data_IF_309326264481
#
_entry.id   IF_309326264481
#
_cell.length_a   1.000
_cell.length_b   1.000
_cell.length_c   1.000
_cell.angle_alpha   90.00
_cell.angle_beta   90.00
_cell.angle_gamma   90.00
#
_symmetry.space_group_name_H-M   'P 1'
#
loop_
_entity.id
_entity.type
_entity.pdbx_description
1 polymer ?
#
# COMPACT_ATOMS: atom_id res chain seq x y z
N UNK A 1 21.33 -2.49 -3.20
CA UNK A 1 19.98 -2.64 -4.04
C UNK A 1 19.40 -3.80 -3.88
N UNK A 2 17.98 -4.02 -3.21
CA UNK A 2 17.35 -5.06 -3.54
C UNK A 2 16.29 -4.88 -3.58
N UNK A 3 15.48 -5.94 -4.41
CA UNK A 3 14.38 -5.95 -5.44
C UNK A 3 13.45 -6.81 -4.90
N UNK A 4 12.17 -6.52 -4.36
CA UNK A 4 10.96 -7.00 -3.60
C UNK A 4 9.75 -6.71 -4.95
N UNK A 5 9.32 -8.05 -5.46
CA UNK A 5 8.27 -8.18 -5.76
C UNK A 5 6.85 -8.32 -5.00
N UNK A 6 6.24 -7.13 -5.03
CA UNK A 6 5.15 -6.54 -4.02
C UNK A 6 3.51 -7.56 -5.15
N UNK A 7 3.20 -7.98 -4.10
CA UNK A 7 1.14 -8.38 -4.84
C UNK A 7 0.39 -7.93 -3.60
N UNK A 8 -0.65 -7.64 -4.35
CA UNK A 8 -1.90 -7.51 -3.67
C UNK A 8 -2.63 -8.99 -3.88
N UNK A 9 -3.43 -9.40 -2.91
CA UNK A 9 -4.10 -10.59 -2.83
C UNK A 9 -5.67 -10.14 -2.28
N UNK A 10 -6.31 -11.21 -2.59
CA UNK A 10 -7.54 -11.08 -1.81
C UNK A 10 -7.57 -12.86 -1.10
N UNK A 11 -8.24 -12.63 0.16
CA UNK A 11 -8.73 -13.95 0.95
C UNK A 11 -8.75 -14.75 0.40
N UNK A 12 -9.44 -14.75 -1.00
CA UNK A 12 -9.53 -16.28 -1.98
C UNK A 12 -8.51 -16.19 -2.81
N UNK A 13 -7.63 -15.75 -2.65
CA UNK A 13 -6.13 -16.32 -3.45
C UNK A 13 -6.38 -15.62 -4.78
N UNK A 14 -6.99 -14.62 -4.57
CA UNK A 14 -7.16 -13.61 -6.24
C UNK A 14 -5.95 -12.80 -6.34
N UNK A 15 -5.20 -12.71 -7.11
CA UNK A 15 -4.15 -11.44 -7.52
C UNK A 15 -4.63 -10.44 -8.50
N UNK A 16 -4.37 -8.82 -7.63
CA UNK A 16 -5.09 -7.82 -8.11
C UNK A 16 -4.07 -6.62 -8.96
N UNK A 17 -3.09 -7.07 -8.15
CA UNK A 17 -1.96 -6.10 -8.92
C UNK A 17 -0.42 -6.82 -8.42
N UNK A 18 0.14 -6.56 -8.94
CA UNK A 18 2.07 -6.68 -8.78
C UNK A 18 2.77 -5.99 -9.38
N UNK A 19 3.75 -5.40 -8.41
CA UNK A 19 4.72 -4.58 -9.10
C UNK A 19 6.04 -4.60 -8.51
N UNK A 20 7.27 -4.38 -8.36
CA UNK A 20 8.36 -4.30 -7.91
C UNK A 20 8.60 -2.97 -7.11
N UNK A 21 9.23 -3.18 -5.90
CA UNK A 21 9.67 -2.02 -5.24
C UNK A 21 11.83 -2.26 -5.19
N UNK A 22 12.32 -1.27 -5.39
CA UNK A 22 13.11 -1.37 -4.95
C UNK A 22 14.06 -0.43 -4.20
N UNK A 23 14.22 -1.54 -2.93
CA UNK A 23 14.82 -0.70 -2.32
C UNK A 23 16.22 -0.74 -1.68
N UNK A 24 16.90 0.68 -1.71
CA UNK A 24 18.52 0.65 -0.79
C UNK A 24 19.10 -0.06 0.03
N UNK A 25 18.41 -0.83 1.02
CA UNK A 25 19.09 -1.88 1.95
C UNK A 25 18.07 -3.16 1.77
N UNK A 26 18.54 -4.30 2.38
CA UNK A 26 18.22 -5.83 1.96
C UNK A 26 17.07 -6.13 3.35
N UNK A 27 17.34 -5.28 4.70
CA UNK A 27 16.74 -4.93 5.43
C UNK A 27 15.94 -3.36 5.78
N UNK A 28 14.62 -4.04 5.69
CA UNK A 28 13.87 -2.78 5.71
C UNK A 28 12.73 -2.90 7.19
N UNK A 29 11.58 -2.17 7.57
CA UNK A 29 10.46 -2.88 8.26
C UNK A 29 9.13 -2.73 7.46
N UNK A 30 7.91 -3.64 8.30
CA UNK A 30 7.01 -3.64 7.61
C UNK A 30 6.96 -2.31 7.43
N UNK A 31 6.70 -1.62 8.31
CA UNK A 31 6.42 0.45 8.22
C UNK A 31 7.15 1.06 6.95
N UNK A 32 7.89 0.61 6.19
CA UNK A 32 9.21 1.11 5.19
C UNK A 32 8.47 0.53 3.95
N UNK A 33 8.25 -1.03 4.28
CA UNK A 33 7.60 -1.55 2.71
C UNK A 33 6.34 -1.09 2.76
N UNK A 34 5.15 -0.92 3.79
CA UNK A 34 3.84 -0.17 3.73
C UNK A 34 3.64 1.33 3.01
N UNK A 35 5.10 2.11 3.72
CA UNK A 35 5.26 3.77 3.00
C UNK A 35 5.51 3.32 1.54
N UNK A 36 6.44 2.99 1.22
CA UNK A 36 6.95 2.46 -0.55
C UNK A 36 6.05 2.14 -1.09
N UNK A 37 5.23 0.99 -0.77
CA UNK A 37 3.67 0.71 -1.76
C UNK A 37 2.39 1.75 -1.49
N UNK A 38 2.46 2.52 -0.71
CA UNK A 38 1.40 3.50 -0.87
C UNK A 38 2.05 4.40 -0.89
N UNK A 39 3.55 4.82 -1.57
CA UNK A 39 3.96 5.75 -2.70
C UNK A 39 4.09 5.39 -3.98
N UNK A 40 4.27 4.16 -3.83
CA UNK A 40 4.16 3.69 -5.40
C UNK A 40 2.60 3.80 -6.28
N UNK A 41 1.46 3.62 -5.58
CA UNK A 41 0.54 3.66 -5.21
C UNK A 41 0.05 5.38 -5.73
N UNK A 42 0.68 6.03 -5.03
CA UNK A 42 0.53 7.55 -5.15
C UNK A 42 0.88 7.78 -6.61
N UNK A 43 1.93 8.00 -7.06
CA UNK A 43 2.68 8.68 -8.32
C UNK A 43 2.20 7.40 -9.10
N UNK A 44 1.82 6.02 -9.38
CA UNK A 44 0.73 5.10 -10.60
C UNK A 44 -0.56 6.18 -10.68
N UNK A 45 -1.40 6.61 -9.38
CA UNK A 45 -2.47 7.36 -9.89
C UNK A 45 -2.51 8.94 -10.35
N UNK A 46 -1.08 9.64 -10.52
CA UNK A 46 -0.97 10.51 -11.02
C UNK A 46 -1.43 10.37 -12.60
N UNK A 47 -0.86 8.93 -13.09
CA UNK A 47 -0.41 8.63 -14.58
C UNK A 47 -1.73 7.87 -15.23
N UNK A 48 -2.53 7.47 -13.93
CA UNK A 48 -3.65 6.53 -14.48
C UNK A 48 -5.14 6.62 -13.58
N UNK A 49 -6.03 6.94 -14.42
CA UNK A 49 -7.42 7.45 -13.58
C UNK A 49 -7.89 6.35 -13.00
N UNK A 50 -7.54 5.16 -13.32
CA UNK A 50 -8.70 3.76 -13.27
C UNK A 50 -7.98 3.26 -12.22
N UNK A 51 -7.56 2.64 -11.35
CA UNK A 51 -7.32 1.26 -10.47
C UNK A 51 -7.94 1.05 -9.28
N UNK A 52 -8.70 0.34 -8.83
CA UNK A 52 -9.73 -0.01 -7.76
C UNK A 52 -8.70 0.05 -6.31
N UNK A 53 -9.14 0.98 -5.48
CA UNK A 53 -8.63 1.55 -4.54
C UNK A 53 -8.09 0.15 -3.37
N UNK A 54 -7.01 0.27 -2.31
CA UNK A 54 -6.77 -0.53 -1.12
C UNK A 54 -7.75 0.17 -0.16
N UNK A 55 -7.83 1.92 -0.55
CA UNK A 55 -7.90 2.74 1.10
C UNK A 55 -9.23 3.52 0.26
N UNK A 56 -10.38 3.14 0.65
CA UNK A 56 -11.40 4.46 -0.22
C UNK A 56 -11.78 5.85 0.53
N UNK A 57 -11.41 6.98 0.06
CA UNK A 57 -11.17 8.40 0.34
C UNK A 57 -12.14 8.60 1.38
N UNK A 58 -12.75 8.81 2.41
CA UNK A 58 -13.72 9.26 3.43
C UNK A 58 -14.11 10.64 2.86
N UNK A 59 -15.50 10.52 2.92
CA UNK A 59 -16.37 11.54 2.35
C UNK A 59 -15.43 12.92 2.35
N UNK A 60 -14.83 13.68 3.38
CA UNK A 60 -13.92 14.65 3.34
C UNK A 60 -13.25 15.03 2.32
N UNK A 61 -12.88 14.13 1.67
CA UNK A 61 -11.73 13.91 1.14
C UNK A 61 -11.94 14.03 -0.75
N UNK A 62 -13.30 13.50 -0.95
CA UNK A 62 -13.99 13.60 -1.94
C UNK A 62 -14.26 14.79 -2.11
N UNK A 63 -15.02 15.86 -0.90
CA UNK A 63 -15.28 17.28 -0.88
C UNK A 63 -14.13 18.23 -1.33
N UNK A 64 -13.22 17.89 -0.82
CA UNK A 64 -11.82 18.66 -1.65
C UNK A 64 -11.55 19.18 -2.92
N UNK A 65 -11.92 17.53 -3.71
CA UNK A 65 -11.31 16.97 -5.22
C UNK A 65 -12.42 18.07 -5.66
N UNK A 66 -13.04 18.71 -5.52
CA UNK A 66 -13.94 19.35 -5.89
C UNK A 66 -13.38 20.53 -7.43
N UNK A 67 -13.83 20.44 -8.62
CA UNK A 67 -13.08 20.59 -9.45
C UNK A 67 -12.82 22.41 -9.70
N UNK A 68 -13.03 23.15 -8.49
CA UNK A 68 -13.15 24.26 -8.50
C UNK A 68 -12.34 25.41 -7.34
N UNK A 69 -10.94 25.12 -7.43
CA UNK A 69 -10.41 25.72 -6.53
C UNK A 69 -8.84 25.98 -7.63
N UNK A 70 -8.42 26.46 -8.57
CA UNK A 70 -7.24 26.47 -8.99
C UNK A 70 -6.31 27.71 -8.32
N UNK A 71 -5.06 27.19 -8.79
CA UNK A 71 -4.29 27.87 -7.87
C UNK A 71 -3.75 26.81 -6.48
N UNK A 72 -2.26 25.87 -6.49
CA UNK A 72 -1.94 25.17 -5.28
C UNK A 72 -1.69 24.09 -5.73
N UNK A 73 -1.62 23.16 -6.44
CA UNK A 73 -1.37 21.22 -6.43
C UNK A 73 -1.02 21.37 -5.28
N UNK A 74 -1.31 21.46 -3.88
CA UNK A 74 -0.78 20.96 -2.36
C UNK A 74 -0.69 18.85 -2.91
N UNK A 75 0.63 18.61 -2.64
CA UNK A 75 1.11 17.35 -3.26
C UNK A 75 0.37 16.54 -2.39
N UNK A 76 -0.45 15.62 -3.25
CA UNK A 76 -1.05 14.33 -2.60
C UNK A 76 -0.41 13.97 -1.55
N UNK A 77 -1.38 14.44 -0.15
CA UNK A 77 -0.80 13.81 1.68
C UNK A 77 -0.39 12.54 1.44
N UNK A 78 0.38 12.31 0.28
CA UNK A 78 1.11 10.42 0.74
C UNK A 78 1.15 10.21 2.32
N UNK A 79 2.00 11.07 3.11
CA UNK A 79 2.00 10.80 4.29
C UNK A 79 0.78 10.69 5.08
N UNK A 80 -0.55 11.42 4.89
CA UNK A 80 -1.46 10.57 5.37
C UNK A 80 -2.31 9.71 4.90
N UNK A 81 -1.50 9.04 3.87
CA UNK A 81 -2.29 7.63 3.02
C UNK A 81 -1.33 6.50 3.75
N UNK A 82 -0.06 6.64 3.93
CA UNK A 82 0.95 6.01 4.97
C UNK A 82 0.38 6.00 5.89
N UNK A 83 -0.29 6.91 7.13
CA UNK A 83 -0.49 6.77 8.45
C UNK A 83 -2.08 5.90 8.22
N UNK A 84 -2.92 6.34 7.66
CA UNK A 84 -4.30 5.53 7.31
C UNK A 84 -4.00 3.72 7.16
N UNK A 85 -3.21 3.78 6.27
CA UNK A 85 -2.26 2.50 6.07
C UNK A 85 -1.99 1.41 6.86
N UNK A 86 -1.00 2.17 7.97
CA UNK A 86 -0.38 1.58 9.13
C UNK A 86 -1.40 1.60 10.03
N UNK A 87 -2.52 2.26 10.03
CA UNK A 87 -4.14 2.18 11.31
C UNK A 87 -4.12 0.97 10.66
N UNK A 88 -4.78 0.68 9.28
CA UNK A 88 -4.97 -0.03 8.60
C UNK A 88 -4.37 -1.64 9.06
N UNK A 89 -3.17 -1.76 8.97
CA UNK A 89 -2.42 -2.78 8.97
C UNK A 89 -2.67 -3.38 10.80
N UNK A 90 -2.47 -2.41 11.60
CA UNK A 90 -2.23 -2.79 12.89
C UNK A 90 -4.15 -3.26 13.80
N UNK A 91 -4.89 -2.79 12.76
CA UNK A 91 -6.41 -3.09 12.80
C UNK A 91 -6.60 -4.64 12.01
N UNK A 92 -5.73 -5.12 11.27
CA UNK A 92 -6.18 -6.12 11.44
C UNK A 92 -6.97 -6.06 9.49
N UNK A 93 -7.05 -4.75 9.18
CA UNK A 93 -7.72 -4.50 7.80
C UNK A 93 -7.17 -5.50 6.84
N UNK A 94 -5.76 -5.57 6.32
CA UNK A 94 -4.79 -6.56 5.78
C UNK A 94 -3.65 -7.36 6.30
N UNK A 95 -2.95 -8.41 5.86
CA UNK A 95 -2.09 -8.99 6.50
C UNK A 95 -0.88 -8.43 5.00
N UNK A 96 0.45 -8.75 5.84
CA UNK A 96 1.49 -8.44 4.83
C UNK A 96 2.44 -9.54 5.31
N UNK A 97 2.56 -10.53 4.10
CA UNK A 97 3.38 -12.17 4.20
C UNK A 97 4.52 -11.66 2.84
N UNK A 98 5.86 -11.75 3.93
CA UNK A 98 7.51 -11.85 3.13
C UNK A 98 7.77 -13.22 3.18
N UNK A 99 8.01 -13.66 1.96
CA UNK A 99 8.13 -15.11 1.50
C UNK A 99 7.75 -16.19 2.54
N UNK A 100 6.49 -16.03 2.81
CA UNK A 100 5.46 -16.83 3.12
C UNK A 100 5.69 -17.06 4.61
N UNK A 101 6.62 -15.37 5.39
CA UNK A 101 6.91 -15.64 6.50
C UNK A 101 5.44 -14.02 6.88
N UNK A 102 4.13 -14.55 7.75
CA UNK A 102 3.75 -12.99 8.41
C UNK A 102 4.15 -12.49 9.19
N UNK A 103 4.28 -10.65 9.02
CA UNK A 103 4.05 -9.83 9.60
C UNK A 103 3.81 -9.26 10.49
N UNK A 104 4.23 -9.68 11.66
CA UNK A 104 2.93 -8.86 12.97
C UNK A 104 3.00 -7.47 13.53
N UNK A 105 4.08 -7.11 13.44
CA UNK A 105 5.09 -6.02 13.63
C UNK A 105 4.85 -4.64 12.60
N UNK A 106 4.17 -3.39 12.69
CA UNK A 106 5.14 -2.47 11.91
C UNK A 106 6.58 -2.09 11.39
N UNK A 107 7.01 -2.54 13.32
CA UNK A 107 8.71 -2.60 13.39
C UNK A 107 9.12 -3.75 13.58
N UNK A 108 8.70 -4.86 13.07
CA UNK A 108 9.14 -6.03 12.71
C UNK A 108 10.56 -5.64 11.42
N UNK A 109 11.47 -6.43 11.41
CA UNK A 109 12.62 -6.26 10.56
C UNK A 109 12.38 -7.56 9.37
N UNK A 110 12.08 -7.28 7.90
CA UNK A 110 12.23 -7.98 6.79
C UNK A 110 13.47 -7.93 6.12
N UNK A 111 14.09 -9.18 6.14
CA UNK A 111 14.95 -9.53 4.94
C UNK A 111 14.67 -9.81 3.59
N UNK A 112 14.79 -9.17 3.40
CA UNK A 112 14.81 -9.29 1.12
C UNK A 112 15.89 -9.88 0.83
N UNK A 113 15.55 -10.55 0.09
CA UNK A 113 16.10 -11.45 -1.06
C UNK A 113 16.26 -11.53 -2.04
N UNK A 114 16.79 -11.69 -3.46
CA UNK A 114 16.79 -11.91 -4.63
C UNK A 114 15.41 -12.05 -5.49
N UNK A 115 15.00 -13.12 -4.88
CA UNK A 115 13.68 -13.60 -5.10
C UNK A 115 12.39 -13.08 -4.48
N UNK A 116 12.58 -12.20 -3.42
CA UNK A 116 11.63 -12.13 -2.32
C UNK A 116 10.27 -11.51 -2.90
N UNK A 117 8.91 -12.39 -1.85
CA UNK A 117 7.93 -12.15 -2.50
C UNK A 117 6.70 -11.42 -1.32
N UNK A 118 6.80 -10.10 -0.96
CA UNK A 118 5.66 -9.21 -0.31
C UNK A 118 4.23 -9.66 -1.04
N UNK A 119 3.53 -10.64 -0.60
CA UNK A 119 1.61 -10.20 -0.32
C UNK A 119 0.60 -9.44 0.61
N UNK A 120 0.47 -8.59 0.01
CA UNK A 120 -0.57 -7.71 0.91
C UNK A 120 -2.08 -8.30 0.50
N UNK A 121 -2.39 -8.76 1.63
CA UNK A 121 -3.72 -9.61 1.46
C UNK A 121 -4.49 -9.04 2.40
N UNK A 122 -5.43 -8.52 1.47
CA UNK A 122 -6.90 -7.32 2.03
C UNK A 122 -8.04 -8.39 2.78
N UNK A 123 -7.50 -8.37 3.95
CA UNK A 123 -8.63 -8.48 4.87
C UNK A 123 -10.30 -8.05 4.77
N UNK A 124 -10.03 -6.76 4.40
CA UNK A 124 -11.31 -6.21 4.37
C UNK A 124 -12.38 -6.78 3.59
N UNK A 125 -13.74 -7.84 3.79
CA UNK A 125 -14.39 -7.72 2.44
C UNK A 125 -15.00 -6.72 1.36
N UNK A 126 -14.33 -7.00 -0.14
CA UNK A 126 -14.58 -5.79 -0.78
C UNK A 126 -16.60 -5.64 -0.87
N UNK A 127 -16.73 -4.49 -0.18
CA UNK A 127 -18.64 -4.57 0.69
C UNK A 127 -19.84 -5.40 -0.30
N UNK A 128 -19.95 -6.04 -0.11
CA UNK A 128 -21.22 -7.15 -0.22
C UNK A 128 -21.94 -6.47 -0.05
N UNK A 129 -22.98 -6.18 -1.14
CA UNK A 129 -24.25 -5.70 -1.58
C UNK A 129 -24.69 -4.57 -2.24
#
# INVERSE_FOLDING_TARGET
MATLTVRDESVSGETFDAFTLQFPSTTITVRQLIRERVHQEVLLHEQTTSRQRLVVPGHLEATLNSPRQSTEQAPVDWRKHVEVACQAFERNGFVVLLDEHQAEHLDEVLTIRHDSVASFIKLTPLVGG
#
